data_IF_393908306706
#
_entry.id   IF_393908306706
#
_cell.length_a   1.000
_cell.length_b   1.000
_cell.length_c   1.000
_cell.angle_alpha   90.00
_cell.angle_beta   90.00
_cell.angle_gamma   90.00
#
_symmetry.space_group_name_H-M   'P 1'
#
loop_
_entity.id
_entity.type
_entity.pdbx_description
1 polymer ?
#
# COMPACT_ATOMS: atom_id res chain seq x y z
N UNK A 1 -33.33 -38.26 -15.70
CA UNK A 1 -34.26 -38.92 -15.10
C UNK A 1 -34.40 -39.29 -13.53
N UNK A 2 -34.80 -38.81 -12.27
CA UNK A 2 -34.87 -38.37 -11.43
C UNK A 2 -33.95 -37.02 -10.81
N UNK A 3 -34.84 -36.21 -9.98
CA UNK A 3 -34.41 -35.41 -9.18
C UNK A 3 -34.16 -36.15 -7.58
N UNK A 4 -33.29 -36.22 -7.04
CA UNK A 4 -33.17 -35.92 -5.26
C UNK A 4 -33.04 -35.14 -5.11
N UNK A 5 -33.65 -34.05 -3.98
CA UNK A 5 -34.01 -33.19 -3.54
C UNK A 5 -33.30 -33.59 -2.04
N UNK A 6 -32.20 -33.44 -1.49
CA UNK A 6 -31.84 -33.37 -0.08
C UNK A 6 -32.28 -31.96 0.45
N UNK A 7 -33.30 -32.22 1.19
CA UNK A 7 -33.62 -30.91 2.58
C UNK A 7 -32.86 -31.09 3.74
N UNK A 8 -32.01 -30.02 3.69
CA UNK A 8 -31.32 -29.86 5.03
C UNK A 8 -32.09 -28.93 6.19
N UNK A 9 -32.34 -29.18 7.05
CA UNK A 9 -32.95 -28.98 8.25
C UNK A 9 -31.85 -28.06 8.57
N UNK A 10 -32.09 -26.58 8.89
CA UNK A 10 -31.18 -25.72 9.55
C UNK A 10 -32.29 -25.73 11.33
N UNK A 11 -31.29 -26.47 12.31
CA UNK A 11 -31.10 -26.63 13.62
C UNK A 11 -30.47 -24.98 13.71
N UNK A 12 -31.60 -24.21 14.24
CA UNK A 12 -31.15 -22.78 15.08
C UNK A 12 -31.16 -22.89 16.69
N UNK A 13 -29.51 -22.82 16.54
CA UNK A 13 -28.68 -22.42 18.05
C UNK A 13 -28.63 -21.35 18.13
N UNK A 14 -29.66 -20.80 18.89
CA UNK A 14 -29.44 -19.24 19.92
C UNK A 14 -28.29 -19.19 21.03
N UNK A 15 -27.37 -18.66 20.67
CA UNK A 15 -26.04 -18.74 21.64
C UNK A 15 -25.44 -17.71 22.04
N UNK A 16 -26.64 -17.16 23.46
CA UNK A 16 -26.30 -15.53 24.02
C UNK A 16 -25.56 -15.06 24.51
N UNK A 17 -24.20 -14.24 23.78
CA UNK A 17 -23.44 -13.63 23.99
C UNK A 17 -23.11 -13.27 25.28
N UNK A 18 -22.72 -13.63 26.40
CA UNK A 18 -22.89 -13.27 27.57
C UNK A 18 -21.10 -12.88 27.24
N UNK A 19 -20.85 -11.55 27.46
CA UNK A 19 -19.34 -10.87 27.43
C UNK A 19 -19.03 -11.27 29.12
N UNK A 20 -17.79 -11.97 29.15
CA UNK A 20 -16.72 -12.36 29.86
C UNK A 20 -15.62 -11.58 29.53
N UNK A 21 -14.82 -10.85 30.34
CA UNK A 21 -13.91 -9.96 30.41
C UNK A 21 -13.22 -11.11 31.14
N UNK A 22 -12.67 -11.82 30.47
CA UNK A 22 -11.43 -12.73 31.26
C UNK A 22 -9.52 -12.94 30.80
N UNK A 23 -9.35 -11.89 31.31
CA UNK A 23 -7.82 -11.91 31.11
C UNK A 23 -7.20 -11.41 32.11
N UNK A 24 -6.58 -11.67 33.58
CA UNK A 24 -6.25 -10.95 34.36
C UNK A 24 -4.97 -10.97 34.35
N UNK A 25 -3.58 -10.05 34.54
CA UNK A 25 -2.79 -9.76 35.09
C UNK A 25 -2.28 -8.43 35.04
N UNK A 26 -3.30 -8.23 36.38
CA UNK A 26 -2.67 -6.84 37.30
C UNK A 26 -1.86 -7.66 38.26
N UNK A 27 -0.65 -7.32 37.64
CA UNK A 27 0.51 -7.40 38.86
C UNK A 27 0.22 -6.47 39.70
N UNK A 28 0.34 -7.26 41.51
CA UNK A 28 0.12 -6.63 42.43
C UNK A 28 0.39 -5.59 42.63
N UNK A 29 -0.13 -4.19 42.83
CA UNK A 29 0.03 -2.65 43.68
C UNK A 29 0.54 -3.73 45.00
N UNK A 30 1.34 -2.96 46.08
CA UNK A 30 1.24 -3.05 47.08
C UNK A 30 0.35 -1.69 47.78
N UNK A 31 -0.12 -2.01 48.93
CA UNK A 31 -1.22 -1.48 49.35
C UNK A 31 -0.68 0.26 49.92
N UNK A 32 -1.62 0.93 49.58
CA UNK A 32 -1.89 2.18 50.08
C UNK A 32 -3.01 2.70 49.76
N UNK A 33 -3.95 2.79 50.70
CA UNK A 33 -4.91 3.78 50.69
C UNK A 33 -4.97 4.90 49.79
N UNK A 34 -5.74 5.03 48.50
CA UNK A 34 -6.39 6.69 48.02
C UNK A 34 -6.82 6.31 47.21
N UNK A 35 -8.29 6.25 46.71
CA UNK A 35 -8.96 7.13 45.37
C UNK A 35 -8.52 7.26 44.35
N UNK A 36 -8.29 6.12 43.26
CA UNK A 36 -8.07 6.60 41.71
C UNK A 36 -9.76 6.98 41.25
N UNK A 37 -9.50 8.01 41.26
CA UNK A 37 -10.26 9.03 40.15
C UNK A 37 -10.28 9.07 38.67
N UNK A 38 -10.65 7.95 37.94
CA UNK A 38 -10.54 8.19 36.58
C UNK A 38 -10.92 9.56 36.03
N UNK A 39 -10.49 10.04 35.72
CA UNK A 39 -10.68 11.35 34.88
C UNK A 39 -10.49 11.02 33.57
N UNK A 40 -11.78 11.00 32.38
CA UNK A 40 -12.02 10.74 30.90
C UNK A 40 -11.45 10.94 30.24
N UNK A 41 -10.28 12.06 30.30
CA UNK A 41 -9.38 12.70 29.61
C UNK A 41 -8.01 12.48 29.65
N UNK A 42 -7.68 11.46 30.10
CA UNK A 42 -6.24 11.20 30.03
C UNK A 42 -5.87 9.95 28.73
N UNK A 43 -5.28 11.22 27.75
CA UNK A 43 -4.92 10.20 26.74
C UNK A 43 -3.40 9.46 27.21
N UNK A 44 -3.70 8.08 27.51
CA UNK A 44 -2.34 7.25 27.48
C UNK A 44 -1.63 7.71 26.06
N UNK A 45 -0.49 8.17 26.71
CA UNK A 45 0.47 8.43 25.88
C UNK A 45 1.02 7.00 26.14
N UNK A 46 1.71 6.14 25.16
CA UNK A 46 1.97 5.07 25.59
C UNK A 46 3.48 5.15 24.93
N UNK A 47 4.31 5.79 25.88
CA UNK A 47 6.11 5.70 26.19
C UNK A 47 6.58 4.41 26.41
N UNK A 48 6.20 3.49 24.77
CA UNK A 48 6.54 2.24 25.26
C UNK A 48 8.24 2.35 24.57
N UNK A 49 8.98 2.65 25.32
CA UNK A 49 10.44 2.53 25.09
C UNK A 49 10.33 1.06 24.66
N UNK A 50 10.36 0.78 23.43
CA UNK A 50 10.82 -0.51 23.38
C UNK A 50 12.35 -0.50 22.22
N UNK A 51 13.17 -0.98 22.93
CA UNK A 51 14.61 -0.32 21.98
C UNK A 51 15.09 -1.61 21.18
N UNK A 52 13.59 -1.95 20.48
CA UNK A 52 13.78 -2.70 19.58
C UNK A 52 12.64 -2.75 18.11
N UNK A 53 12.84 -0.85 18.53
CA UNK A 53 11.66 -0.73 16.90
C UNK A 53 12.58 -0.48 15.73
N UNK A 54 11.98 -1.72 14.59
CA UNK A 54 12.32 -1.41 13.10
C UNK A 54 11.55 -0.54 12.85
N UNK A 55 12.95 0.37 12.00
CA UNK A 55 12.20 1.48 11.36
C UNK A 55 11.79 1.39 10.09
N UNK A 56 10.83 1.33 9.01
CA UNK A 56 10.90 1.13 7.85
C UNK A 56 11.59 2.27 7.12
N UNK A 57 12.05 1.80 5.73
CA UNK A 57 13.05 3.35 4.91
C UNK A 57 11.86 4.41 4.58
N UNK A 58 12.47 5.28 4.48
CA UNK A 58 11.68 6.72 4.38
C UNK A 58 12.32 7.36 2.97
N UNK A 59 11.20 8.30 2.46
CA UNK A 59 12.11 9.19 1.46
C UNK A 59 12.06 10.32 2.27
N UNK A 60 13.53 11.15 1.67
CA UNK A 60 13.56 12.30 2.86
C UNK A 60 12.46 13.91 2.57
N UNK A 61 11.73 14.17 3.68
CA UNK A 61 10.93 14.74 3.86
C UNK A 61 9.15 13.82 3.96
N UNK A 62 9.50 12.59 3.78
CA UNK A 62 8.30 11.69 4.19
C UNK A 62 7.30 11.24 2.78
N UNK A 63 6.33 10.79 3.01
CA UNK A 63 5.41 10.79 2.15
C UNK A 63 4.48 11.71 1.18
N UNK A 64 4.65 12.94 2.04
CA UNK A 64 4.33 14.36 1.18
C UNK A 64 5.11 14.67 0.23
N UNK A 65 6.65 14.48 0.88
CA UNK A 65 7.90 15.03 -0.36
C UNK A 65 7.93 14.14 -1.47
N UNK A 66 7.48 12.46 -1.27
CA UNK A 66 7.62 11.62 -1.97
C UNK A 66 6.20 11.97 -3.18
N UNK A 67 5.05 12.17 -2.69
CA UNK A 67 4.35 12.81 -3.71
C UNK A 67 4.67 13.63 -4.52
N UNK A 68 4.73 15.18 -3.67
CA UNK A 68 5.18 16.04 -4.52
C UNK A 68 6.12 15.58 -6.07
N UNK A 69 6.97 14.84 -5.40
CA UNK A 69 8.42 14.57 -6.16
C UNK A 69 7.23 14.02 -7.97
N UNK A 70 6.86 12.69 -7.07
CA UNK A 70 6.25 11.68 -8.12
C UNK A 70 5.51 12.75 -8.80
N UNK A 71 4.52 13.68 -8.82
CA UNK A 71 3.41 14.40 -9.66
C UNK A 71 4.25 15.65 -10.25
N UNK A 72 5.30 15.70 -10.08
CA UNK A 72 6.13 17.02 -10.83
C UNK A 72 6.98 15.87 -11.51
N UNK A 73 7.55 15.56 -11.58
CA UNK A 73 8.42 14.04 -12.03
C UNK A 73 8.16 13.66 -13.47
N UNK A 74 6.94 12.59 -13.20
CA UNK A 74 5.82 11.36 -13.65
C UNK A 74 5.91 12.20 -15.22
N UNK A 75 6.19 11.66 -16.44
CA UNK A 75 5.89 11.79 -17.50
C UNK A 75 4.74 11.20 -17.96
N UNK A 76 3.61 11.86 -19.06
CA UNK A 76 2.55 10.69 -19.45
C UNK A 76 2.84 10.09 -20.42
N UNK A 77 3.01 8.92 -20.95
CA UNK A 77 3.29 8.61 -22.25
C UNK A 77 2.40 9.13 -23.22
N UNK A 78 3.17 9.10 -24.31
CA UNK A 78 2.26 10.13 -25.47
C UNK A 78 1.12 9.03 -26.08
N UNK A 79 1.37 7.49 -26.20
CA UNK A 79 0.76 6.56 -26.83
C UNK A 79 -0.17 5.95 -25.51
N UNK A 80 -0.23 6.34 -24.32
CA UNK A 80 -1.21 6.53 -23.68
C UNK A 80 -2.59 7.37 -23.30
N UNK A 81 -1.54 8.73 -23.41
CA UNK A 81 -2.57 9.87 -23.19
C UNK A 81 -3.12 9.93 -25.03
N UNK A 82 -2.76 9.84 -25.72
CA UNK A 82 -3.62 9.44 -27.20
C UNK A 82 -4.73 8.58 -27.47
N UNK A 83 -4.51 7.25 -26.70
CA UNK A 83 -6.05 6.68 -26.16
C UNK A 83 -6.66 7.26 -25.00
N UNK A 84 -5.92 7.85 -24.32
CA UNK A 84 -7.15 8.19 -23.10
C UNK A 84 -6.82 7.26 -22.02
N UNK A 85 -5.26 6.48 -21.75
CA UNK A 85 -5.45 5.53 -21.25
C UNK A 85 -5.26 6.15 -19.62
N UNK A 86 -6.34 5.56 -18.31
CA UNK A 86 -5.44 5.66 -17.08
C UNK A 86 -5.19 4.66 -16.33
N UNK A 87 -4.35 4.36 -15.12
CA UNK A 87 -4.12 3.10 -14.71
C UNK A 87 -3.23 3.34 -13.95
N UNK A 88 -3.04 2.01 -12.86
CA UNK A 88 -2.24 2.29 -11.64
C UNK A 88 -1.27 0.81 -11.76
N UNK A 89 0.46 0.94 -11.29
CA UNK A 89 1.41 0.52 -11.80
C UNK A 89 1.43 -0.04 -10.44
N UNK A 90 2.61 -1.15 -9.39
CA UNK A 90 2.92 -1.43 -8.48
C UNK A 90 4.57 -1.63 -9.19
N UNK A 91 5.56 -0.76 -7.85
CA UNK A 91 6.88 -0.47 -8.25
C UNK A 91 7.47 -1.54 -7.21
N UNK A 92 8.06 -2.19 -7.24
CA UNK A 92 8.98 -2.85 -6.00
C UNK A 92 10.67 -2.18 -6.57
N UNK A 93 11.07 -2.30 -4.98
CA UNK A 93 12.56 -1.78 -5.18
C UNK A 93 13.19 -1.99 -3.83
N UNK A 94 14.39 -2.41 -3.34
CA UNK A 94 15.20 -2.21 -2.43
C UNK A 94 15.59 -0.98 -2.10
N UNK A 95 15.75 -0.39 -1.08
CA UNK A 95 16.11 0.59 -0.41
C UNK A 95 17.58 -0.33 0.48
N UNK A 96 18.84 0.47 0.32
CA UNK A 96 19.61 -0.26 0.47
C UNK A 96 20.19 0.60 1.91
N UNK A 97 21.34 -0.33 2.33
CA UNK A 97 21.84 0.73 3.70
C UNK A 97 22.41 1.69 3.67
N UNK A 98 22.72 1.84 2.73
CA UNK A 98 23.41 3.39 2.18
C UNK A 98 22.72 4.63 1.71
N UNK A 99 20.98 3.95 1.70
CA UNK A 99 19.94 4.51 1.17
C UNK A 99 19.98 4.77 -0.27
N UNK A 100 20.66 4.13 -1.01
CA UNK A 100 20.84 4.09 -2.97
C UNK A 100 19.43 3.05 -2.56
N UNK A 101 18.92 3.06 -4.41
CA UNK A 101 17.80 2.01 -4.33
C UNK A 101 18.34 1.00 -5.50
N UNK A 102 17.98 -0.25 -5.01
CA UNK A 102 18.23 -1.16 -6.32
C UNK A 102 17.26 -2.49 -6.81
N UNK A 103 17.56 -3.09 -7.09
CA UNK A 103 16.19 -4.57 -7.82
C UNK A 103 15.00 -3.34 -7.99
N UNK A 104 14.98 -2.46 -8.91
CA UNK A 104 13.59 -1.60 -9.03
C UNK A 104 13.14 -2.78 -10.62
N UNK A 105 11.82 -3.40 -9.84
CA UNK A 105 11.01 -4.08 -10.65
C UNK A 105 9.47 -3.74 -10.58
N UNK A 106 9.03 -4.27 -11.87
CA UNK A 106 7.53 -3.42 -11.79
C UNK A 106 6.58 -4.56 -11.75
N UNK A 107 5.57 -4.72 -11.11
CA UNK A 107 4.36 -5.35 -11.29
C UNK A 107 2.77 -5.31 -11.23
N UNK A 108 2.06 -5.47 -11.55
CA UNK A 108 0.61 -5.43 -11.11
C UNK A 108 0.02 -4.27 -12.10
N UNK A 109 0.57 -4.71 -13.22
CA UNK A 109 -0.04 -3.00 -13.97
C UNK A 109 -1.69 -3.43 -14.47
N UNK A 110 -2.52 -2.52 -13.64
CA UNK A 110 -4.01 -2.29 -13.76
C UNK A 110 -4.05 -1.05 -15.15
N UNK A 111 -4.62 -1.20 -15.74
CA UNK A 111 -5.71 -0.36 -16.57
C UNK A 111 -6.97 0.36 -15.87
N UNK A 112 -7.17 1.19 -15.92
CA UNK A 112 -8.72 1.47 -14.77
C UNK A 112 -9.84 1.59 -15.91
N UNK A 113 -9.07 2.81 -16.98
CA UNK A 113 -10.12 3.00 -17.53
C UNK A 113 -9.65 3.43 -19.01
N UNK A 114 -10.15 3.95 -19.95
CA UNK A 114 -9.92 4.44 -21.29
C UNK A 114 -11.13 5.58 -21.07
N UNK A 115 -10.55 6.85 -21.58
CA UNK A 115 -11.00 7.96 -21.31
C UNK A 115 -11.99 8.52 -22.95
N UNK A 116 -11.09 7.79 -23.66
CA UNK A 116 -11.13 7.72 -25.42
C UNK A 116 -11.81 6.70 -25.77
N UNK A 117 -13.09 6.77 -27.19
CA UNK A 117 -13.48 5.77 -27.81
C UNK A 117 -12.35 4.97 -28.22
N UNK A 118 -11.45 5.61 -29.10
CA UNK A 118 -10.64 5.15 -29.70
C UNK A 118 -10.23 3.82 -29.62
N UNK A 119 -9.58 3.33 -28.52
CA UNK A 119 -9.40 1.84 -28.21
C UNK A 119 -10.44 1.21 -28.44
N UNK A 120 -11.76 1.31 -27.83
CA UNK A 120 -12.41 0.16 -28.77
C UNK A 120 -13.11 0.05 -30.16
N UNK A 121 -12.62 0.77 -31.03
CA UNK A 121 -12.78 1.00 -32.16
C UNK A 121 -11.62 0.31 -32.79
N UNK A 122 -10.73 0.02 -32.02
CA UNK A 122 -9.45 -0.60 -32.41
C UNK A 122 -9.89 -2.62 -32.47
N UNK A 123 -9.33 -3.05 -33.67
CA UNK A 123 -9.82 -4.59 -33.87
C UNK A 123 -9.21 -5.42 -32.39
N UNK A 124 -9.66 -6.40 -31.41
CA UNK A 124 -9.36 -6.96 -30.63
C UNK A 124 -7.50 -7.94 -30.45
N UNK A 125 -7.41 -7.89 -31.61
CA UNK A 125 -5.81 -8.30 -31.45
C UNK A 125 -4.53 -7.35 -31.58
N UNK A 126 -5.11 -6.25 -31.91
CA UNK A 126 -4.54 -4.58 -31.91
C UNK A 126 -4.54 -4.25 -30.43
N UNK A 127 -5.81 -4.53 -29.91
CA UNK A 127 -6.08 -4.13 -28.19
C UNK A 127 -5.52 -4.91 -27.64
N UNK A 128 -5.16 -6.21 -27.40
CA UNK A 128 -4.21 -6.86 -26.30
C UNK A 128 -2.75 -6.28 -26.47
N UNK A 129 -2.46 -6.41 -27.56
CA UNK A 129 -0.72 -5.77 -27.74
C UNK A 129 -1.03 -4.38 -27.55
N UNK A 130 -1.72 -3.15 -27.56
CA UNK A 130 -1.86 -1.97 -26.81
C UNK A 130 -2.12 -2.01 -25.33
N UNK A 131 -2.87 -3.44 -24.81
CA UNK A 131 -2.72 -2.78 -23.39
C UNK A 131 -1.22 -3.33 -22.88
N UNK A 132 -0.51 -4.48 -23.52
CA UNK A 132 1.14 -5.18 -22.65
C UNK A 132 1.46 -3.79 -23.42
N UNK A 133 1.66 -2.82 -24.46
CA UNK A 133 2.13 -1.85 -24.76
C UNK A 133 2.13 -0.71 -23.36
N UNK A 134 1.27 -0.25 -22.90
CA UNK A 134 0.64 0.97 -22.15
C UNK A 134 1.38 -0.04 -21.19
N UNK A 135 1.19 -1.19 -20.25
CA UNK A 135 1.29 -1.77 -18.99
C UNK A 135 3.36 -1.40 -19.62
N UNK A 136 4.16 -1.43 -20.64
CA UNK A 136 5.10 -1.70 -20.55
C UNK A 136 6.05 0.09 -20.27
N UNK A 137 5.06 0.60 -20.95
CA UNK A 137 5.23 2.24 -20.59
C UNK A 137 4.95 3.05 -19.93
N UNK A 138 3.75 2.54 -18.73
CA UNK A 138 4.11 2.80 -17.37
C UNK A 138 5.02 2.05 -16.55
N UNK A 139 5.58 0.84 -16.92
CA UNK A 139 6.51 0.43 -16.09
C UNK A 139 7.98 1.02 -16.24
N UNK A 140 8.36 1.58 -17.40
CA UNK A 140 9.76 2.90 -17.59
C UNK A 140 9.30 3.76 -17.22
N UNK A 141 8.39 4.28 -17.08
CA UNK A 141 8.15 5.42 -16.55
C UNK A 141 8.56 5.31 -15.21
N UNK A 142 8.03 4.80 -14.37
CA UNK A 142 8.09 4.57 -12.94
C UNK A 142 9.46 3.99 -12.63
N UNK A 143 9.68 2.96 -13.22
CA UNK A 143 11.49 3.45 -12.81
C UNK A 143 12.27 3.72 -13.26
N UNK A 144 11.93 4.95 -14.14
CA UNK A 144 12.55 6.25 -14.78
C UNK A 144 12.95 6.93 -13.43
N UNK A 145 11.58 7.41 -13.30
CA UNK A 145 11.30 8.57 -12.00
C UNK A 145 12.21 7.52 -10.96
N UNK A 146 11.90 6.78 -10.31
CA UNK A 146 12.62 5.85 -9.17
C UNK A 146 14.08 5.55 -9.20
N UNK A 147 14.49 5.38 -10.35
CA UNK A 147 16.33 5.78 -10.78
C UNK A 147 16.50 7.27 -10.39
N UNK A 148 15.86 8.17 -10.44
CA UNK A 148 16.07 9.72 -10.24
C UNK A 148 15.86 10.20 -8.64
N UNK A 149 15.27 9.46 -8.09
CA UNK A 149 15.07 9.61 -6.87
C UNK A 149 16.41 10.32 -5.86
N UNK A 150 16.30 11.18 -5.15
CA UNK A 150 17.45 11.47 -4.16
C UNK A 150 17.39 10.18 -2.87
N UNK A 151 18.76 10.02 -2.56
CA UNK A 151 18.75 8.48 -1.37
C UNK A 151 17.61 9.02 -0.63
N UNK A 152 17.23 8.02 -0.21
CA UNK A 152 16.00 7.05 0.94
C UNK A 152 16.76 7.42 1.93
N UNK A 153 15.65 7.68 3.38
CA UNK A 153 16.83 7.39 4.48
C UNK A 153 16.40 5.51 4.87
N UNK A 154 17.59 4.77 4.97
CA UNK A 154 17.54 3.57 5.15
C UNK A 154 16.54 2.85 6.61
N UNK A 155 15.38 1.58 6.15
CA UNK A 155 15.30 1.58 7.39
C UNK A 155 16.34 0.64 8.49
N UNK A 156 15.84 0.21 9.45
CA UNK A 156 16.98 -0.40 10.52
C UNK A 156 16.19 -1.60 11.18
N UNK A 157 16.86 -2.71 11.10
CA UNK A 157 16.17 -3.61 12.22
C UNK A 157 16.97 -3.51 13.51
N UNK A 158 16.71 -3.62 14.66
CA UNK A 158 17.38 -3.30 15.84
C UNK A 158 18.58 -1.97 16.34
N UNK A 159 17.46 -1.17 15.77
CA UNK A 159 18.84 -0.14 15.58
C UNK A 159 19.74 -0.18 14.25
N UNK A 160 19.74 -1.22 13.82
CA UNK A 160 20.70 -0.99 12.73
C UNK A 160 20.24 -0.86 11.40
N UNK A 161 21.27 -0.38 10.31
CA UNK A 161 20.86 0.10 9.00
C UNK A 161 20.52 -1.35 8.26
N UNK A 162 19.12 -1.55 7.63
CA UNK A 162 19.28 -2.81 7.02
C UNK A 162 18.40 -2.46 5.47
N UNK A 163 18.37 -3.35 4.65
CA UNK A 163 18.51 -3.12 3.47
C UNK A 163 16.56 -3.36 3.15
N UNK A 164 15.92 -2.72 2.99
CA UNK A 164 14.67 -2.76 3.28
C UNK A 164 13.67 -3.37 1.51
N UNK A 165 12.91 -4.02 1.67
CA UNK A 165 12.03 -3.95 0.21
C UNK A 165 10.68 -2.92 0.57
N UNK A 166 10.12 -2.14 -0.30
CA UNK A 166 9.27 -1.14 -0.79
C UNK A 166 8.75 -1.10 -1.79
N UNK A 167 7.44 -0.99 -1.56
CA UNK A 167 6.29 -1.30 -2.15
C UNK A 167 5.71 0.16 -2.55
N UNK A 168 5.91 0.72 -3.91
CA UNK A 168 4.95 1.95 -4.23
C UNK A 168 4.05 1.98 -5.12
N UNK A 169 2.86 2.31 -5.05
CA UNK A 169 2.03 2.08 -5.99
C UNK A 169 2.01 3.65 -6.85
N UNK A 170 1.98 3.58 -8.25
CA UNK A 170 1.85 4.74 -8.74
C UNK A 170 0.79 4.87 -9.97
N UNK A 171 0.08 6.18 -9.74
CA UNK A 171 -1.06 5.96 -10.70
C UNK A 171 -0.96 6.98 -11.68
N UNK A 172 -1.62 7.01 -12.62
CA UNK A 172 -1.19 7.27 -13.93
C UNK A 172 -3.07 7.73 -14.04
N UNK A 173 -2.90 9.52 -14.10
CA UNK A 173 -4.00 9.91 -14.43
C UNK A 173 -4.31 11.08 -15.74
N UNK A 174 -4.88 11.35 -16.15
CA UNK A 174 -4.98 12.35 -16.80
C UNK A 174 -5.66 13.72 -16.74
N UNK A 175 -4.95 14.52 -16.49
CA UNK A 175 -5.52 15.98 -15.89
C UNK A 175 -6.57 16.35 -16.57
N UNK A 176 -7.96 16.24 -16.20
CA UNK A 176 -8.78 17.19 -16.67
C UNK A 176 -8.54 18.70 -17.33
N UNK A 177 -8.50 19.20 -18.89
CA UNK A 177 -8.30 20.22 -19.27
C UNK A 177 -9.79 21.47 -18.95
#
# INVERSE_FOLDING_TARGET
MKKTIATILFASLTISAAAQCADSTCVKCPEHEKTCACNKDAKCNKSSTDENKNIPAQYPGGVKALTEYLGNNIKYPELADKYGVEGRIVMHFIVEKDGSLSNITASDCQIDRFITTKFAQEPEAKQKKLKEQFALLFAKEGARVIKSMKKWTPGTINGVPASTKYTLPITFNIPYK
#
